data_IF_591465274642
#
_entry.id   IF_591465274642
#
_cell.length_a   1.000
_cell.length_b   1.000
_cell.length_c   1.000
_cell.angle_alpha   90.00
_cell.angle_beta   90.00
_cell.angle_gamma   90.00
#
_symmetry.space_group_name_H-M   'P 1'
#
loop_
_entity.id
_entity.type
_entity.pdbx_description
1 polymer ?
#
# COMPACT_ATOMS: atom_id res chain seq x y z
N UNK A 1 14.21 -15.86 -15.78
CA UNK A 1 14.05 -15.44 -14.18
C UNK A 1 13.32 -14.57 -14.06
N UNK A 2 12.23 -14.98 -13.94
CA UNK A 2 11.10 -13.82 -13.76
C UNK A 2 11.26 -12.81 -12.78
N UNK A 3 12.18 -11.38 -13.08
CA UNK A 3 11.93 -10.47 -12.07
C UNK A 3 11.33 -10.30 -11.43
N UNK A 4 11.04 -10.33 -9.70
CA UNK A 4 9.62 -10.00 -9.14
C UNK A 4 9.92 -8.89 -8.57
N UNK A 5 8.89 -7.63 -9.14
CA UNK A 5 8.68 -6.81 -8.43
C UNK A 5 8.23 -6.24 -6.98
N UNK A 6 7.39 -6.98 -6.75
CA UNK A 6 6.19 -7.46 -5.72
C UNK A 6 7.16 -9.01 -5.06
N UNK A 7 7.45 -8.82 -3.71
CA UNK A 7 7.46 -9.93 -2.84
C UNK A 7 7.23 -9.92 -1.30
N UNK A 8 5.51 -10.39 -1.04
CA UNK A 8 5.24 -11.13 0.05
C UNK A 8 5.17 -12.30 0.49
N UNK A 9 6.00 -11.96 1.49
CA UNK A 9 6.40 -13.49 2.65
C UNK A 9 6.27 -13.47 3.83
N UNK A 10 4.86 -14.45 4.09
CA UNK A 10 4.79 -14.54 5.39
C UNK A 10 4.29 -13.41 6.21
N UNK A 11 3.16 -12.38 5.32
CA UNK A 11 2.64 -11.02 5.96
C UNK A 11 1.70 -10.94 7.22
N UNK A 12 2.03 -10.74 8.40
CA UNK A 12 0.73 -10.48 9.07
C UNK A 12 0.44 -8.83 9.47
N UNK A 13 -1.09 -8.46 9.61
CA UNK A 13 -1.20 -7.42 9.93
C UNK A 13 -2.09 -7.79 11.48
N UNK A 14 -1.55 -7.08 12.41
CA UNK A 14 -1.85 -7.13 13.97
C UNK A 14 -2.39 -6.32 14.38
N UNK A 15 -3.95 -5.79 14.89
CA UNK A 15 -4.14 -4.72 16.01
C UNK A 15 -4.59 -5.79 17.16
N UNK A 16 -4.69 -4.80 18.32
CA UNK A 16 -4.94 -4.95 19.63
C UNK A 16 -5.92 -5.97 20.08
N UNK A 17 -7.16 -5.98 19.08
CA UNK A 17 -7.99 -6.86 19.47
C UNK A 17 -8.17 -8.39 18.37
N UNK A 18 -7.34 -8.22 17.32
CA UNK A 18 -7.17 -9.35 16.23
C UNK A 18 -6.42 -9.45 15.22
N UNK A 19 -5.99 -10.01 14.99
CA UNK A 19 -5.22 -10.44 13.50
C UNK A 19 -6.19 -10.43 12.74
N UNK A 20 -6.03 -9.35 11.55
CA UNK A 20 -6.42 -9.36 10.26
C UNK A 20 -5.88 -9.51 8.91
N UNK A 21 -4.70 -9.95 8.59
CA UNK A 21 -4.24 -10.96 7.73
C UNK A 21 -3.69 -11.79 8.51
N UNK A 22 -3.31 -12.42 7.97
CA UNK A 22 -2.68 -14.51 8.26
C UNK A 22 -2.13 -14.73 7.73
N UNK A 23 -0.51 -14.58 7.53
CA UNK A 23 0.61 -15.12 7.10
C UNK A 23 0.24 -15.25 5.32
N UNK A 24 -0.21 -14.55 4.93
CA UNK A 24 0.04 -14.33 3.09
C UNK A 24 1.32 -13.84 2.97
N UNK A 25 1.22 -15.17 1.82
CA UNK A 25 2.23 -15.13 0.39
C UNK A 25 2.26 -14.75 -0.63
N UNK A 26 3.05 -14.07 -1.25
CA UNK A 26 2.62 -14.27 -3.06
C UNK A 26 4.13 -12.94 -3.81
N UNK A 27 3.81 -13.40 -4.91
CA UNK A 27 5.07 -12.31 -5.91
C UNK A 27 4.25 -12.03 -7.26
N UNK A 28 5.17 -11.14 -7.38
CA UNK A 28 4.58 -10.49 -8.81
C UNK A 28 5.57 -9.75 -9.20
N UNK A 29 5.37 -10.21 -11.00
CA UNK A 29 6.35 -9.41 -11.70
C UNK A 29 5.82 -8.43 -12.79
N UNK A 30 5.51 -8.89 -13.76
CA UNK A 30 4.77 -7.69 -14.51
C UNK A 30 2.80 -8.33 -15.24
N UNK A 31 2.64 -9.40 -14.53
CA UNK A 31 1.29 -9.59 -14.79
C UNK A 31 0.13 -8.56 -13.48
N UNK A 32 -1.05 -9.30 -13.91
CA UNK A 32 -1.96 -8.52 -12.97
C UNK A 32 -2.38 -9.64 -11.82
N UNK A 33 -2.64 -9.19 -10.55
CA UNK A 33 -3.16 -10.18 -9.63
C UNK A 33 -4.05 -9.62 -9.18
N UNK A 34 -5.07 -10.16 -9.02
CA UNK A 34 -6.70 -9.79 -8.50
C UNK A 34 -6.38 -10.60 -6.60
N UNK A 35 -6.22 -9.92 -6.21
CA UNK A 35 -6.88 -10.56 -5.00
C UNK A 35 -8.39 -10.54 -4.39
N UNK A 36 -9.10 -11.82 -4.43
CA UNK A 36 -10.67 -11.93 -4.23
C UNK A 36 -10.69 -12.38 -3.25
N UNK A 37 -12.26 -11.83 -2.58
CA UNK A 37 -12.44 -12.94 -1.06
C UNK A 37 -13.95 -11.73 -0.57
N UNK A 38 -14.73 -12.42 0.44
CA UNK A 38 -15.63 -12.00 1.43
C UNK A 38 -14.96 -10.61 1.86
N UNK A 39 -16.10 -9.93 2.02
CA UNK A 39 -15.68 -8.42 2.75
C UNK A 39 -15.03 -8.82 4.43
N UNK A 40 -14.45 -7.61 4.62
CA UNK A 40 -13.55 -8.05 5.47
C UNK A 40 -12.68 -9.18 5.99
N UNK A 41 -12.07 -9.74 4.62
CA UNK A 41 -11.19 -11.15 4.60
C UNK A 41 -9.79 -10.80 4.85
N UNK A 42 -9.44 -9.02 4.50
CA UNK A 42 -7.85 -8.17 4.87
C UNK A 42 -7.54 -7.76 3.67
N UNK A 43 -8.16 -8.02 2.54
CA UNK A 43 -7.72 -7.34 1.44
C UNK A 43 -7.31 -5.89 1.22
N UNK A 44 -8.26 -5.20 1.50
CA UNK A 44 -8.14 -3.62 1.42
C UNK A 44 -6.60 -3.60 2.64
N UNK A 45 -6.31 -4.24 3.52
CA UNK A 45 -5.41 -4.16 4.79
C UNK A 45 -3.96 -4.84 4.20
N UNK A 46 -3.85 -5.95 3.39
CA UNK A 46 -2.68 -5.93 2.40
C UNK A 46 -2.34 -5.11 1.30
N UNK A 47 -3.32 -4.46 0.83
CA UNK A 47 -2.95 -3.25 0.10
C UNK A 47 -2.50 -1.91 0.69
N UNK A 48 -3.07 -1.64 1.71
CA UNK A 48 -2.69 -0.73 2.74
C UNK A 48 -0.99 -0.69 3.22
N UNK A 49 -1.20 -2.49 3.51
CA UNK A 49 0.64 -2.75 4.04
C UNK A 49 1.38 -2.27 2.80
N UNK A 50 1.44 -2.90 1.87
CA UNK A 50 2.28 -2.86 0.87
C UNK A 50 2.41 -1.11 0.47
N UNK A 51 1.27 -0.30 0.84
CA UNK A 51 1.21 0.92 0.60
C UNK A 51 2.09 1.70 1.79
N UNK A 52 2.45 0.86 2.93
CA UNK A 52 2.72 1.66 4.31
C UNK A 52 1.67 2.55 5.18
N UNK A 53 0.64 2.45 4.74
CA UNK A 53 -0.44 3.12 5.31
C UNK A 53 -1.66 2.18 6.10
N UNK A 54 -1.23 1.31 6.79
CA UNK A 54 -1.49 0.90 8.22
C UNK A 54 -1.25 1.53 9.22
N UNK A 55 -2.91 2.21 9.96
CA UNK A 55 -2.36 3.24 11.03
C UNK A 55 -2.64 2.85 12.06
N UNK A 56 -1.36 2.98 13.35
CA UNK A 56 -1.39 2.71 14.39
C UNK A 56 -2.82 2.93 15.17
N UNK A 57 -3.33 1.92 16.03
CA UNK A 57 -2.14 0.84 16.70
C UNK A 57 -2.24 -0.60 15.42
N UNK A 58 -2.36 -0.73 14.70
CA UNK A 58 -2.24 -1.94 13.67
C UNK A 58 -0.15 -1.94 13.17
N UNK A 59 0.12 -3.45 13.50
CA UNK A 59 1.73 -3.75 13.57
C UNK A 59 1.34 -4.36 11.99
N UNK A 60 2.56 -3.95 11.42
CA UNK A 60 2.73 -5.01 10.08
C UNK A 60 4.18 -5.51 10.41
N UNK A 61 4.05 -6.78 10.15
CA UNK A 61 5.44 -8.09 9.74
C UNK A 61 5.09 -9.35 8.84
N UNK A 62 6.04 -9.36 8.96
CA UNK A 62 6.68 -10.15 7.37
C UNK A 62 8.03 -10.95 7.72
N UNK A 63 8.14 -11.99 6.43
CA UNK A 63 9.46 -12.74 6.55
C UNK A 63 10.10 -11.80 5.59
N UNK A 64 9.39 -11.38 4.55
CA UNK A 64 10.16 -10.42 3.52
C UNK A 64 8.88 -10.05 2.96
N UNK A 65 8.96 -8.21 3.19
CA UNK A 65 8.07 -7.27 2.32
C UNK A 65 8.79 -6.07 1.80
N UNK A 66 8.85 -6.98 0.05
CA UNK A 66 9.74 -5.88 -0.78
C UNK A 66 8.98 -5.55 -1.92
N UNK A 67 8.91 -4.24 -2.57
CA UNK A 67 8.48 -3.49 -3.58
C UNK A 67 9.40 -3.03 -4.25
N UNK A 68 9.52 -2.86 -6.08
CA UNK A 68 10.48 -2.60 -6.58
C UNK A 68 12.16 -2.83 -5.93
N UNK A 69 12.45 -3.45 -5.03
CA UNK A 69 13.79 -3.53 -3.99
C UNK A 69 13.79 -3.06 -3.05
N UNK A 70 12.74 -2.17 -2.83
CA UNK A 70 13.01 -1.53 -1.75
C UNK A 70 12.31 -2.51 0.02
N UNK A 71 12.53 -2.77 1.08
CA UNK A 71 12.07 -3.59 1.86
C UNK A 71 11.75 -2.47 2.69
N UNK A 72 10.15 -3.06 3.09
CA UNK A 72 8.95 -1.99 3.50
C UNK A 72 9.14 -2.27 4.66
N UNK A 73 9.86 -2.84 5.77
CA UNK A 73 9.54 -3.00 6.58
C UNK A 73 10.52 -1.90 7.28
N UNK A 74 11.20 -1.59 6.70
CA UNK A 74 12.91 -0.82 7.21
C UNK A 74 13.02 0.74 6.67
N UNK A 75 11.48 0.82 5.90
CA UNK A 75 11.37 2.48 5.42
C UNK A 75 10.93 3.37 6.27
N UNK A 76 12.10 4.26 6.56
CA UNK A 76 11.77 5.48 6.83
C UNK A 76 10.53 6.53 6.39
N UNK A 77 9.94 7.54 7.18
CA UNK A 77 9.01 8.27 6.22
C UNK A 77 9.76 8.82 4.55
N UNK A 78 10.67 9.31 4.88
CA UNK A 78 11.52 10.02 3.55
C UNK A 78 11.30 9.35 2.32
N UNK A 79 11.97 7.79 2.76
CA UNK A 79 11.71 6.60 1.54
C UNK A 79 10.40 6.40 1.22
N UNK A 80 9.47 6.36 2.05
CA UNK A 80 8.60 6.00 1.98
C UNK A 80 7.72 7.33 0.85
N UNK A 81 8.42 8.61 0.94
CA UNK A 81 7.57 9.95 0.13
C UNK A 81 7.90 9.26 -0.72
N UNK A 82 8.98 8.80 -1.06
CA UNK A 82 9.97 9.20 -2.54
C UNK A 82 9.48 7.42 -3.23
N UNK A 83 8.93 6.75 -2.62
CA UNK A 83 8.58 5.26 -3.03
C UNK A 83 7.28 5.06 -3.53
N UNK A 84 6.25 6.26 -2.66
CA UNK A 84 5.02 6.72 -3.24
C UNK A 84 4.96 7.87 -4.27
N UNK A 85 3.77 7.51 -5.01
CA UNK A 85 4.08 8.49 -6.16
C UNK A 85 4.41 8.49 -7.40
N UNK A 86 6.03 7.70 -7.06
CA UNK A 86 6.85 7.64 -8.29
C UNK A 86 7.13 6.47 -8.81
N UNK A 87 6.67 4.93 -7.44
CA UNK A 87 7.18 3.71 -7.59
C UNK A 87 5.89 2.86 -7.58
N UNK A 88 4.62 3.33 -6.41
CA UNK A 88 3.86 2.47 -6.50
C UNK A 88 2.61 3.85 -6.24
N UNK A 89 1.50 3.38 -6.72
CA UNK A 89 0.26 4.15 -6.74
C UNK A 89 -1.23 3.64 -5.66
N UNK A 90 -2.15 4.42 -5.11
CA UNK A 90 -3.12 3.49 -4.70
C UNK A 90 -4.14 4.52 -5.06
N UNK A 91 -5.23 3.89 -5.91
CA UNK A 91 -6.60 4.21 -6.13
C UNK A 91 -7.06 3.90 -5.48
N UNK A 92 -7.83 4.19 -4.29
CA UNK A 92 -9.02 3.95 -3.09
C UNK A 92 -10.37 3.77 -3.68
N UNK A 93 -11.01 2.99 -2.92
CA UNK A 93 -12.61 2.26 -3.47
C UNK A 93 -13.63 3.34 -3.50
N UNK A 94 -13.64 4.26 -2.96
CA UNK A 94 -14.17 5.44 -2.61
C UNK A 94 -13.52 6.82 -2.90
N UNK A 95 -13.48 7.50 -4.13
CA UNK A 95 -12.30 8.62 -4.31
C UNK A 95 -13.77 10.04 -4.06
N UNK A 96 -14.66 10.00 -3.59
CA UNK A 96 -15.70 10.83 -3.53
C UNK A 96 -15.53 11.58 -2.21
N UNK A 97 -14.50 11.63 -1.36
CA UNK A 97 -14.01 11.97 -0.15
C UNK A 97 -12.26 12.85 -0.53
N UNK A 98 -12.04 12.28 -1.31
CA UNK A 98 -10.88 12.37 -1.65
C UNK A 98 -10.76 13.68 -2.61
N UNK A 99 -11.58 14.25 -3.29
CA UNK A 99 -11.35 15.43 -4.07
C UNK A 99 -12.09 16.66 -3.65
N UNK A 100 -11.59 17.59 -3.58
CA UNK A 100 -12.80 19.17 -2.84
C UNK A 100 -13.81 19.55 -3.91
N UNK A 101 -14.85 19.13 -3.64
CA UNK A 101 -16.19 19.43 -4.49
C UNK A 101 -16.09 21.20 -5.00
N UNK A 102 -15.25 22.45 -4.52
CA UNK A 102 -15.42 23.26 -4.79
C UNK A 102 -13.84 23.55 -5.41
N UNK A 103 -13.10 22.96 -5.82
CA UNK A 103 -12.23 23.42 -6.45
C UNK A 103 -12.39 22.38 -7.58
N UNK A 104 -11.24 23.43 -8.70
CA UNK A 104 -11.18 22.11 -9.77
C UNK A 104 -10.56 21.21 -10.58
N UNK A 105 -10.71 20.36 -11.47
CA UNK A 105 -9.23 18.95 -11.28
C UNK A 105 -8.21 19.72 -11.71
N UNK A 106 -8.15 20.69 -12.09
CA UNK A 106 -6.34 21.25 -12.17
C UNK A 106 -6.26 21.78 -11.36
N UNK A 107 -6.78 22.76 -10.62
CA UNK A 107 -6.26 23.12 -9.42
C UNK A 107 -5.57 21.88 -8.22
N UNK A 108 -6.72 21.28 -8.11
CA UNK A 108 -6.33 20.32 -6.82
C UNK A 108 -4.90 18.85 -7.45
N UNK A 109 -5.08 19.12 -8.72
CA UNK A 109 -3.50 18.38 -9.10
C UNK A 109 -2.37 19.00 -9.41
N UNK A 110 -2.54 20.16 -9.18
CA UNK A 110 -1.48 21.41 -8.91
C UNK A 110 -0.95 21.52 -7.52
N UNK A 111 -2.16 21.63 -6.21
CA UNK A 111 -1.94 21.38 -4.69
C UNK A 111 -0.90 20.22 -4.93
N UNK A 112 -1.10 18.81 -5.40
CA UNK A 112 -0.80 18.27 -4.88
C UNK A 112 1.32 18.18 -5.44
N UNK A 113 0.89 18.88 -6.44
CA UNK A 113 2.38 19.29 -6.98
C UNK A 113 3.30 19.54 -6.75
N UNK A 114 2.54 21.04 -6.34
CA UNK A 114 3.34 21.87 -5.33
C UNK A 114 4.14 21.57 -3.98
N UNK A 115 3.35 20.39 -3.29
CA UNK A 115 3.38 19.91 -2.08
C UNK A 115 4.69 19.05 -2.47
N UNK A 116 5.29 18.06 -3.34
CA UNK A 116 5.96 17.23 -3.56
C UNK A 116 7.10 17.56 -4.16
N UNK A 117 7.38 18.85 -4.49
CA UNK A 117 8.92 19.45 -4.93
C UNK A 117 9.40 20.29 -3.86
#
# INVERSE_FOLDING_TARGET
MTEHRVIVDALNIDYPAARVVHNLSFTLGNERLALVGESGSGKSMSARALMGLVRKPGIVSAKRLNVLGNDLLTLNSRRWQALRGNGIAMVLQDPRYALNPVKTVAAQLDDLLLYTA
#
